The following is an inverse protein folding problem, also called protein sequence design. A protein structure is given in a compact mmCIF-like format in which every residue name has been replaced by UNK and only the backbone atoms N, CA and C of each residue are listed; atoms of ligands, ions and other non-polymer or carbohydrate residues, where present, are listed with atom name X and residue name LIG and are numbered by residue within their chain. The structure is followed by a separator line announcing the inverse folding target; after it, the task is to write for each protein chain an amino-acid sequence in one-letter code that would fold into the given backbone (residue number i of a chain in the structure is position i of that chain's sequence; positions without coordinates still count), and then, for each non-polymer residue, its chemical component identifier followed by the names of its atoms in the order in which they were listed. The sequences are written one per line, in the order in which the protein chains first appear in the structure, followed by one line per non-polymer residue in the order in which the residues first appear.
data_IF_431692178280
#
_entry.id   IF_431692178280
#
_cell.length_a   1.000
_cell.length_b   1.000
_cell.length_c   1.000
_cell.angle_alpha   90.00
_cell.angle_beta   90.00
_cell.angle_gamma   90.00
#
_symmetry.space_group_name_H-M   'P 1'
#
loop_
_entity.id
_entity.type
_entity.pdbx_description
1 polymer ?
#
# COMPACT_ATOMS: atom_id res chain seq x y z
N UNK A 1 -28.83 14.43 23.16
CA UNK A 1 -27.84 14.09 22.57
C UNK A 1 -27.17 14.77 21.58
N UNK A 2 -26.28 16.14 21.65
CA UNK A 2 -25.85 16.91 20.87
C UNK A 2 -24.46 16.32 20.39
N UNK A 3 -24.49 15.45 19.48
CA UNK A 3 -23.03 15.21 19.07
C UNK A 3 -22.84 15.54 17.85
N UNK A 4 -21.44 16.33 17.66
CA UNK A 4 -21.04 16.87 16.73
C UNK A 4 -19.82 16.00 16.05
N UNK A 5 -20.06 15.63 14.58
CA UNK A 5 -19.13 15.20 14.21
C UNK A 5 -17.77 16.70 14.35
N UNK A 6 -16.29 15.87 14.54
CA UNK A 6 -15.71 16.67 14.34
C UNK A 6 -14.61 15.57 13.70
N UNK A 7 -13.11 16.39 12.80
CA UNK A 7 -12.50 15.85 12.45
C UNK A 7 -11.41 14.92 13.28
N UNK A 8 -10.48 13.97 12.27
CA UNK A 8 -9.52 13.55 13.24
C UNK A 8 -8.21 14.60 13.11
N UNK A 9 -7.60 14.70 14.51
CA UNK A 9 -6.62 15.54 14.75
C UNK A 9 -5.42 15.28 14.13
N UNK A 10 -5.22 13.66 14.44
CA UNK A 10 -4.24 12.88 14.09
C UNK A 10 -3.77 13.40 12.12
N UNK A 11 -4.92 13.60 11.69
CA UNK A 11 -4.63 13.75 10.08
C UNK A 11 -4.61 15.34 9.72
N UNK A 12 -4.16 16.26 10.78
CA UNK A 12 -4.16 17.91 10.45
C UNK A 12 -2.79 18.10 9.89
N UNK A 13 -1.75 17.48 10.71
CA UNK A 13 -0.32 17.58 9.84
C UNK A 13 -0.30 16.86 8.40
N UNK A 14 -0.92 16.07 7.99
CA UNK A 14 -0.91 15.45 6.90
C UNK A 14 -1.50 16.52 5.82
N UNK A 15 -2.78 17.08 5.89
CA UNK A 15 -3.30 18.19 5.37
C UNK A 15 -2.42 19.38 5.08
N UNK A 16 -1.54 19.74 6.16
CA UNK A 16 -1.06 21.16 5.89
C UNK A 16 0.24 20.81 5.56
N UNK A 17 1.03 19.62 5.55
CA UNK A 17 2.53 18.89 4.35
C UNK A 17 1.99 18.68 3.28
N UNK A 18 0.74 18.48 2.94
CA UNK A 18 0.49 18.57 1.52
C UNK A 18 0.55 19.75 0.52
N UNK A 19 0.02 21.04 1.48
CA UNK A 19 0.06 22.10 0.65
C UNK A 19 1.55 22.77 0.24
N UNK A 20 2.46 21.94 1.15
CA UNK A 20 3.92 22.63 1.08
C UNK A 20 4.79 21.58 0.18
N UNK A 21 4.27 20.71 -0.35
CA UNK A 21 4.69 19.32 -1.20
C UNK A 21 5.57 19.92 -2.66
N UNK A 22 6.28 20.61 -2.60
CA UNK A 22 7.42 20.80 -4.19
C UNK A 22 7.19 19.45 -4.85
N UNK A 23 6.76 19.32 -5.91
CA UNK A 23 7.17 17.63 -6.95
C UNK A 23 8.35 17.49 -7.06
N UNK A 24 8.30 16.48 -6.03
CA UNK A 24 9.47 15.87 -5.64
C UNK A 24 9.41 14.50 -7.16
N UNK A 25 10.44 15.10 -7.71
CA UNK A 25 10.75 14.04 -9.29
C UNK A 25 10.95 12.24 -9.05
N UNK A 26 11.53 12.20 -7.90
CA UNK A 26 11.71 10.58 -7.52
C UNK A 26 10.65 9.61 -7.28
N UNK A 27 10.09 9.63 -8.85
CA UNK A 27 8.67 8.73 -8.67
C UNK A 27 9.59 7.26 -8.20
N UNK A 28 8.24 6.36 -7.33
CA UNK A 28 8.32 5.06 -6.71
C UNK A 28 7.47 4.61 -6.65
N UNK A 29 7.30 3.60 -6.25
CA UNK A 29 5.86 2.89 -5.84
C UNK A 29 6.51 1.99 -5.07
N UNK A 30 5.52 2.26 -3.99
CA UNK A 30 5.46 2.43 -2.57
C UNK A 30 4.75 1.08 -2.12
N UNK A 31 5.04 0.08 -1.47
CA UNK A 31 4.26 -1.06 -0.71
C UNK A 31 4.45 -0.84 0.71
N UNK A 32 3.21 -0.81 1.22
CA UNK A 32 3.39 -1.21 3.01
C UNK A 32 2.75 -2.82 2.98
N UNK A 33 3.75 -2.72 4.00
CA UNK A 33 3.76 -4.81 4.08
C UNK A 33 2.15 -4.85 5.15
N UNK A 34 1.35 -6.04 5.47
CA UNK A 34 0.74 -6.41 6.59
C UNK A 34 0.92 -7.65 6.38
N UNK A 35 2.26 -7.80 7.41
CA UNK A 35 2.66 -9.24 7.80
C UNK A 35 1.16 -10.30 8.51
N UNK A 36 0.64 -11.44 8.46
CA UNK A 36 -0.25 -12.29 9.05
C UNK A 36 0.35 -12.51 10.82
N UNK A 37 -0.83 -11.61 11.06
CA UNK A 37 -0.44 -11.68 13.02
C UNK A 37 -0.72 -13.22 13.78
N UNK A 38 0.87 -13.15 14.40
CA UNK A 38 0.68 -14.25 15.56
C UNK A 38 -0.02 -13.96 16.53
N UNK A 39 -0.91 -12.92 16.69
CA UNK A 39 -2.13 -12.77 17.80
C UNK A 39 -3.11 -13.43 17.35
N UNK A 40 -3.34 -13.20 16.10
CA UNK A 40 -5.19 -14.00 15.32
C UNK A 40 -4.34 -15.52 15.24
N UNK A 41 -4.75 -16.33 16.39
CA UNK A 41 -4.35 -17.87 15.84
C UNK A 41 -5.21 -17.95 14.18
N UNK A 42 -6.18 -17.73 14.40
CA UNK A 42 -6.36 -17.76 12.70
C UNK A 42 -6.08 -17.02 11.43
N UNK A 43 -5.58 -16.34 11.70
CA UNK A 43 -4.31 -15.41 10.58
C UNK A 43 -3.07 -15.84 9.97
N UNK A 44 -2.66 -16.33 11.56
CA UNK A 44 -1.16 -17.03 11.49
C UNK A 44 -1.36 -18.09 10.83
N UNK A 45 -1.91 -18.84 9.61
CA UNK A 45 -1.86 -20.09 8.93
C UNK A 45 -0.76 -20.34 7.89
N UNK A 46 0.01 -21.67 7.20
CA UNK A 46 1.04 -21.81 6.07
C UNK A 46 0.31 -20.83 5.23
N UNK A 47 -1.17 -21.33 4.75
CA UNK A 47 -1.86 -20.35 3.57
C UNK A 47 -1.72 -19.02 4.07
N UNK A 48 -1.52 -18.14 4.77
CA UNK A 48 -1.74 -17.16 4.92
C UNK A 48 0.00 -16.67 4.82
N UNK A 49 0.67 -17.30 5.54
CA UNK A 49 1.98 -16.75 5.10
C UNK A 49 2.73 -17.32 3.36
N UNK A 50 2.34 -18.15 3.02
CA UNK A 50 2.35 -18.46 1.57
C UNK A 50 1.23 -17.10 0.49
N UNK A 51 0.13 -16.99 0.75
CA UNK A 51 -0.16 -16.02 0.35
C UNK A 51 0.61 -14.39 0.11
N UNK A 52 0.98 -14.16 1.70
CA UNK A 52 2.14 -13.02 1.61
C UNK A 52 3.06 -12.71 0.88
N UNK A 53 3.77 -14.08 0.94
CA UNK A 53 5.11 -13.95 0.08
C UNK A 53 5.42 -14.23 -1.21
N UNK A 54 3.96 -15.23 -1.89
CA UNK A 54 3.51 -14.74 -3.20
C UNK A 54 3.24 -13.77 -3.69
N UNK A 55 2.75 -12.72 -2.75
CA UNK A 55 1.95 -11.33 -2.99
C UNK A 55 3.11 -10.34 -3.34
N UNK A 56 4.26 -10.40 -2.11
CA UNK A 56 5.46 -9.53 -2.10
C UNK A 56 6.45 -10.06 -3.89
N UNK A 57 6.23 -11.45 -4.04
CA UNK A 57 7.58 -11.77 -4.80
C UNK A 57 6.45 -11.17 -6.40
N UNK A 58 5.00 -11.58 -6.53
CA UNK A 58 4.65 -10.89 -7.61
C UNK A 58 4.64 -9.31 -7.68
N UNK A 59 4.80 -8.61 -6.64
CA UNK A 59 4.72 -7.42 -6.71
C UNK A 59 6.09 -6.67 -7.35
N UNK A 60 7.39 -7.32 -6.14
CA UNK A 60 8.31 -7.24 -6.89
C UNK A 60 9.16 -7.77 -8.39
N UNK A 61 8.30 -9.22 -8.81
CA UNK A 61 8.14 -9.06 -10.46
C UNK A 61 8.04 -8.16 -11.16
N UNK A 62 6.49 -7.56 -10.88
CA UNK A 62 5.73 -7.28 -11.88
C UNK A 62 6.75 -5.53 -12.26
N UNK A 63 7.14 -4.84 -10.90
CA UNK A 63 7.88 -3.62 -11.05
C UNK A 63 8.95 -3.67 -10.87
N UNK A 64 9.79 -4.55 -11.35
CA UNK A 64 11.12 -4.57 -11.88
C UNK A 64 11.31 -4.86 -13.46
N UNK A 65 10.07 -5.98 -14.13
CA UNK A 65 9.51 -6.12 -15.00
C UNK A 65 9.09 -4.65 -16.12
N UNK A 66 8.56 -3.73 -15.34
CA UNK A 66 8.20 -2.34 -15.60
C UNK A 66 9.12 -1.58 -15.49
N UNK A 67 10.33 -1.98 -15.05
CA UNK A 67 11.46 -0.88 -14.23
C UNK A 67 11.38 0.47 -13.20
N UNK A 68 10.07 -0.02 -12.50
CA UNK A 68 9.88 0.95 -11.77
C UNK A 68 10.62 0.66 -10.70
N UNK A 69 11.35 1.61 -9.66
CA UNK A 69 11.33 1.71 -8.41
C UNK A 69 10.61 1.11 -7.62
N UNK A 70 11.00 0.05 -6.67
CA UNK A 70 10.22 -0.33 -5.18
C UNK A 70 10.68 0.02 -4.28
N UNK A 71 10.05 0.59 -3.32
CA UNK A 71 10.12 0.83 -1.74
C UNK A 71 9.40 -0.28 -1.08
N UNK A 72 9.70 -0.71 -0.54
CA UNK A 72 8.93 -1.79 0.82
C UNK A 72 8.81 -1.10 1.67
N UNK A 73 7.98 -0.52 2.55
CA UNK A 73 7.82 -0.32 4.18
C UNK A 73 7.26 -1.51 4.91
N UNK A 74 8.25 -1.98 5.99
CA UNK A 74 7.78 -3.02 6.47
C UNK A 74 6.46 -2.49 7.56
N UNK A 75 6.16 -3.27 7.87
CA UNK A 75 4.37 -2.85 9.51
C UNK A 75 5.76 -2.83 10.85
N UNK A 76 5.46 -1.81 11.04
CA UNK A 76 6.45 -1.97 12.59
C UNK A 76 6.46 -2.56 13.86
N UNK A 77 5.25 -3.92 13.37
CA UNK A 77 5.14 -4.96 14.23
C UNK A 77 6.68 -6.04 13.99
N UNK A 78 7.18 -5.89 15.48
CA UNK A 78 8.44 -6.97 15.99
C UNK A 78 8.97 -8.70 15.65
N UNK A 79 7.26 -8.76 15.05
CA UNK A 79 7.07 -10.08 14.52
C UNK A 79 7.57 -10.33 13.03
N UNK A 80 7.13 -9.52 11.96
CA UNK A 80 7.81 -9.45 11.12
C UNK A 80 8.72 -9.72 10.36
N UNK A 81 9.08 -10.45 9.67
CA UNK A 81 10.28 -11.03 9.01
C UNK A 81 11.09 -10.10 8.07
N UNK A 82 12.48 -9.74 8.03
CA UNK A 82 12.96 -9.32 7.03
C UNK A 82 13.21 -10.17 5.99
N UNK A 83 12.45 -9.18 4.93
CA UNK A 83 12.55 -10.21 3.70
C UNK A 83 13.65 -9.22 2.40
N UNK A 84 14.84 -8.17 2.92
CA UNK A 84 15.77 -8.10 2.69
C UNK A 84 16.54 -8.78 1.63
N UNK A 85 16.93 -9.56 2.16
CA UNK A 85 17.54 -10.79 1.02
C UNK A 85 16.60 -11.41 0.10
N UNK A 86 15.29 -12.03 0.52
CA UNK A 86 14.52 -12.33 -0.80
C UNK A 86 13.98 -11.73 -2.09
N UNK A 87 13.83 -10.18 -1.47
CA UNK A 87 13.26 -8.94 -2.44
C UNK A 87 15.02 -8.92 -3.12
N UNK A 88 16.01 -8.78 -2.47
CA UNK A 88 17.38 -8.51 -3.41
C UNK A 88 17.63 -9.29 -4.21
N UNK A 89 17.53 -10.57 -4.32
CA UNK A 89 17.01 -11.82 -5.05
C UNK A 89 16.85 -12.01 -6.57
N UNK A 90 15.31 -10.77 -5.98
CA UNK A 90 14.28 -10.40 -7.04
C UNK A 90 14.60 -9.44 -8.05
N UNK A 91 15.31 -8.16 -7.53
CA UNK A 91 16.08 -7.01 -8.08
C UNK A 91 16.82 -6.68 -6.72
N UNK A 92 17.57 -6.33 -7.00
CA UNK A 92 18.86 -5.43 -5.93
C UNK A 92 18.60 -4.17 -5.90
N UNK A 93 17.85 -3.57 -6.75
CA UNK A 93 17.50 -1.81 -6.85
C UNK A 93 16.07 -1.60 -5.44
N UNK A 94 15.85 -3.16 -5.30
CA UNK A 94 14.03 -2.84 -3.89
C UNK A 94 14.76 -2.32 -2.76
N UNK A 95 14.32 -1.38 -2.16
CA UNK A 95 14.38 -0.66 -1.04
C UNK A 95 13.46 -1.36 0.03
N UNK A 96 14.24 -1.71 1.35
CA UNK A 96 13.13 -2.37 2.50
C UNK A 96 13.63 -1.30 3.33
N UNK A 97 12.31 -0.94 3.67
CA UNK A 97 12.52 0.08 4.99
C UNK A 97 11.82 -0.36 6.40
N UNK A 98 12.49 -0.81 7.50
CA UNK A 98 12.01 -1.19 8.63
C UNK A 98 11.20 -0.41 9.51
N UNK A 99 12.02 1.16 9.78
CA UNK A 99 11.85 1.62 11.07
C UNK A 99 11.54 3.11 10.04
N UNK A 100 11.10 3.84 10.78
CA UNK A 100 10.33 5.36 10.92
C UNK A 100 8.89 5.44 9.86
N UNK A 101 8.75 6.53 9.64
CA UNK A 101 7.44 7.33 9.85
C UNK A 101 7.18 7.00 8.11
N UNK A 102 5.86 6.73 7.90
CA UNK A 102 5.33 6.02 6.19
C UNK A 102 4.91 7.37 5.46
N UNK A 103 4.68 8.66 6.13
CA UNK A 103 3.59 9.20 5.62
C UNK A 103 4.50 10.48 4.53
N UNK A 104 5.84 10.64 4.95
CA UNK A 104 6.84 11.25 4.19
C UNK A 104 6.94 10.03 2.98
N UNK A 105 7.03 8.85 2.61
CA UNK A 105 7.24 7.97 1.66
C UNK A 105 5.94 7.93 0.90
N UNK A 106 4.71 8.16 1.27
CA UNK A 106 3.03 7.95 1.07
C UNK A 106 3.22 9.49 0.25
N UNK A 107 3.89 10.71 0.60
CA UNK A 107 3.80 11.99 0.19
C UNK A 107 4.34 11.66 -1.19
N UNK A 108 5.70 10.68 -1.29
CA UNK A 108 6.78 11.13 -2.61
C UNK A 108 6.72 9.89 -3.61
N UNK A 109 5.60 8.84 -3.08
CA UNK A 109 5.58 7.91 -3.75
C UNK A 109 4.56 8.12 -5.53
N UNK A 110 4.61 7.72 -6.20
CA UNK A 110 3.95 7.92 -7.88
C UNK A 110 2.68 6.42 -7.64
N UNK A 111 2.75 5.47 -6.74
CA UNK A 111 1.34 4.69 -6.54
C UNK A 111 1.83 4.20 -5.16
N UNK A 112 0.70 4.01 -4.25
CA UNK A 112 0.72 3.44 -3.00
C UNK A 112 0.02 1.95 -3.04
N UNK A 113 0.92 0.41 -2.42
CA UNK A 113 0.15 -0.53 -2.45
C UNK A 113 -0.12 -0.22 -1.25
N UNK A 114 -1.21 -1.65 -1.15
CA UNK A 114 -1.08 -2.02 0.72
C UNK A 114 -1.85 -3.46 0.77
N UNK A 115 -1.25 -3.73 1.66
CA UNK A 115 -1.57 -5.26 1.71
C UNK A 115 -3.12 -5.66 2.79
N UNK A 116 -4.14 -5.71 1.97
CA UNK A 116 -5.39 -5.82 2.76
C UNK A 116 -5.69 -4.12 3.22
N UNK A 117 -6.77 -4.51 4.39
CA UNK A 117 -6.79 -2.82 4.98
C UNK A 117 -5.88 -2.27 5.57
N UNK A 118 -5.35 -1.14 6.01
CA UNK A 118 -4.90 -0.37 6.39
C UNK A 118 -5.13 1.01 6.54
N UNK A 119 -4.77 1.37 8.08
CA UNK A 119 -5.07 3.20 8.59
C UNK A 119 -4.57 3.47 7.96
N UNK A 120 -3.55 3.68 7.20
CA UNK A 120 -2.01 4.36 5.85
C UNK A 120 -3.23 4.76 4.52
N UNK A 121 -4.28 3.91 4.14
CA UNK A 121 -5.21 3.99 3.06
C UNK A 121 -5.53 5.57 3.28
N UNK A 122 -6.27 5.92 4.50
CA UNK A 122 -7.09 7.19 5.05
C UNK A 122 -5.40 8.32 4.68
N UNK A 123 -3.98 8.24 4.94
CA UNK A 123 -3.48 9.12 4.38
C UNK A 123 -3.01 9.28 3.17
N UNK A 124 -3.20 8.03 2.38
CA UNK A 124 -3.06 8.28 1.01
C UNK A 124 -4.09 8.79 0.47
N UNK A 125 -5.18 8.64 0.70
CA UNK A 125 -6.39 9.67 0.08
C UNK A 125 -6.27 11.12 0.09
N UNK A 126 -6.14 11.30 1.48
CA UNK A 126 -5.81 12.69 2.03
C UNK A 126 -4.35 13.04 1.16
N UNK A 127 -3.20 12.32 0.87
CA UNK A 127 -1.89 12.72 -0.01
C UNK A 127 -2.78 12.77 -1.82
N UNK A 128 -3.39 11.98 -2.03
CA UNK A 128 -3.85 12.55 -3.43
C UNK A 128 -3.46 10.87 -4.17
N UNK A 129 -3.41 10.17 -3.72
CA UNK A 129 -2.12 9.32 -4.38
C UNK A 129 -3.49 8.16 -4.35
N UNK A 130 -3.01 7.30 -5.71
CA UNK A 130 -3.69 6.03 -6.40
C UNK A 130 -3.05 5.26 -5.45
N UNK A 131 -4.52 4.31 -4.92
CA UNK A 131 -3.99 3.29 -4.13
C UNK A 131 -4.37 1.98 -4.56
N UNK A 132 -3.76 1.01 -4.37
CA UNK A 132 -3.88 -0.71 -5.06
C UNK A 132 -4.33 -0.88 -3.46
N UNK A 133 -5.43 -1.65 -3.03
CA UNK A 133 -5.04 -2.47 -1.88
C UNK A 133 -5.16 -3.95 -2.57
N UNK A 134 -4.54 -4.81 -2.52
CA UNK A 134 -4.04 -6.01 -2.52
C UNK A 134 -4.87 -6.84 -1.78
N UNK A 135 -5.85 -7.94 -2.21
CA UNK A 135 -6.76 -9.03 -1.43
C UNK A 135 -5.73 -10.11 -1.12
N UNK A 136 -5.34 -10.31 0.26
CA UNK A 136 -4.56 -11.21 0.61
C UNK A 136 -5.46 -12.03 1.36
N UNK A 137 -6.62 -11.50 2.59
CA UNK A 137 -7.10 -12.46 3.26
C UNK A 137 -9.17 -12.46 2.75
N UNK A 138 -9.02 -13.76 2.83
CA UNK A 138 -11.10 -13.38 2.14
C UNK A 138 -11.86 -12.67 2.65
N UNK A 139 -11.73 -12.48 4.21
CA UNK A 139 -12.29 -11.54 4.87
C UNK A 139 -12.55 -10.06 4.83
N UNK A 140 -11.83 -9.41 3.85
CA UNK A 140 -11.72 -8.04 3.89
C UNK A 140 -12.27 -7.40 2.54
N UNK A 141 -12.23 -8.43 1.71
CA UNK A 141 -13.82 -8.15 0.28
C UNK A 141 -14.97 -7.89 0.97
N UNK A 142 -15.05 -8.02 2.35
CA UNK A 142 -16.95 -7.68 2.56
C UNK A 142 -16.09 -6.54 4.08
N UNK A 143 -15.60 -5.63 3.23
CA UNK A 143 -15.23 -4.57 4.70
C UNK A 143 -16.31 -3.81 3.77
N UNK A 144 -16.61 -2.38 4.56
CA UNK A 144 -17.50 -1.60 4.60
C UNK A 144 -16.58 -0.34 3.05
N UNK A 145 -15.18 -0.50 3.67
CA UNK A 145 -14.20 0.48 2.77
C UNK A 145 -14.14 0.02 1.58
N UNK A 146 -14.17 -1.08 1.70
CA UNK A 146 -14.06 -2.01 -0.19
C UNK A 146 -15.14 -2.16 -0.71
N UNK A 147 -16.53 -2.05 0.21
CA UNK A 147 -18.08 -1.60 -0.66
C UNK A 147 -17.70 -0.54 -1.07
N UNK A 148 -17.53 0.64 -0.88
CA UNK A 148 -17.96 2.08 -0.79
C UNK A 148 -16.95 2.84 -1.57
N UNK A 149 -16.17 1.78 -2.54
CA UNK A 149 -15.05 1.70 -3.44
C UNK A 149 -14.32 2.97 -2.73
N UNK A 150 -13.54 3.17 -1.53
CA UNK A 150 -12.86 4.16 -0.92
C UNK A 150 -11.07 3.66 -1.18
N UNK A 151 -11.33 2.53 -2.01
CA UNK A 151 -9.62 2.61 -2.73
C UNK A 151 -9.91 1.02 -3.59
N UNK A 152 -8.64 1.14 -4.81
CA UNK A 152 -9.14 -0.17 -5.76
C UNK A 152 -8.82 -1.25 -4.78
N UNK A 153 -9.33 -1.99 -4.92
CA UNK A 153 -9.09 -3.29 -4.42
C UNK A 153 -8.86 -4.45 -5.30
N UNK A 154 -8.31 -5.15 -5.19
CA UNK A 154 -7.10 -5.77 -7.00
C UNK A 154 -6.78 -7.01 -5.75
N UNK A 155 -6.95 -8.25 -6.88
CA UNK A 155 -6.42 -9.68 -6.85
C UNK A 155 -5.20 -9.34 -7.45
N UNK A 156 -4.47 -10.65 -6.84
CA UNK A 156 -3.24 -10.49 -7.26
C UNK A 156 -3.06 -11.07 -8.55
N UNK A 157 -3.92 -11.58 -9.72
CA UNK A 157 -3.89 -11.86 -10.65
C UNK A 157 -4.30 -10.93 -11.67
N UNK A 158 -5.28 -9.70 -11.14
CA UNK A 158 -5.35 -8.79 -11.90
C UNK A 158 -4.22 -7.28 -11.45
N UNK A 159 -3.34 -7.46 -10.61
CA UNK A 159 -2.25 -6.51 -10.20
C UNK A 159 -1.51 -6.02 -10.64
N UNK A 160 -0.93 -6.94 -12.07
CA UNK A 160 -0.25 -5.56 -13.46
C UNK A 160 -0.88 -5.53 -14.35
N UNK A 161 -2.17 -5.89 -14.90
CA UNK A 161 -2.95 -5.08 -15.58
C UNK A 161 -2.96 -3.85 -15.10
N UNK A 162 -3.52 -4.02 -13.42
CA UNK A 162 -4.36 -2.72 -12.88
C UNK A 162 -3.10 -1.45 -12.93
N UNK A 163 -2.08 -2.24 -12.32
CA UNK A 163 -0.41 -1.28 -12.08
C UNK A 163 -0.09 -0.90 -13.58
N UNK A 164 -0.08 -1.70 -14.52
CA UNK A 164 0.17 -1.01 -15.81
C UNK A 164 -1.03 -0.14 -16.26
N UNK A 165 -2.23 -0.05 -15.64
CA UNK A 165 -3.79 0.70 -16.45
C UNK A 165 -2.79 2.62 -15.71
N UNK A 166 -2.88 2.14 -14.18
CA UNK A 166 -2.72 3.39 -13.38
C UNK A 166 -1.38 4.29 -14.05
N UNK A 167 -0.39 3.15 -14.26
CA UNK A 167 1.11 4.33 -14.75
C UNK A 167 0.70 4.86 -15.93
N UNK A 168 -0.26 4.24 -16.94
CA UNK A 168 0.06 4.56 -18.72
C UNK A 168 -1.75 5.33 -18.83
N UNK A 169 -2.38 5.28 -18.20
CA UNK A 169 -3.68 6.30 -18.05
C UNK A 169 -3.93 6.73 -17.50
N UNK A 170 -3.58 7.90 -17.70
CA UNK A 170 -3.83 9.44 -16.94
C UNK A 170 -5.26 9.24 -16.28
N UNK A 171 -6.98 9.24 -16.91
CA UNK A 171 -8.05 9.12 -16.66
C UNK A 171 -8.12 8.07 -15.59
N UNK A 172 -7.97 7.56 -15.83
CA UNK A 172 -7.89 6.03 -15.28
C UNK A 172 -7.36 6.23 -13.48
N UNK A 173 -6.08 6.63 -13.38
CA UNK A 173 -5.54 7.27 -12.62
C UNK A 173 -5.85 8.58 -11.87
N UNK A 174 -6.42 8.57 -12.27
CA UNK A 174 -7.53 10.51 -11.53
C UNK A 174 -8.75 9.19 -11.32
N UNK A 175 -9.50 8.74 -11.75
CA UNK A 175 -10.52 7.97 -11.49
C UNK A 175 -10.36 7.16 -9.81
N UNK A 176 -9.12 6.77 -9.74
CA UNK A 176 -8.76 5.38 -8.69
C UNK A 176 -8.12 6.50 -7.68
N UNK A 177 -8.04 7.98 -7.64
CA UNK A 177 -7.94 8.90 -6.33
C UNK A 177 -8.69 9.55 -6.29
N UNK A 178 -9.96 9.47 -7.19
CA UNK A 178 -10.98 10.23 -6.32
C UNK A 178 -12.17 9.29 -6.10
N UNK A 179 -11.76 8.10 -5.72
CA UNK A 179 -12.66 6.98 -5.26
C UNK A 179 -12.67 7.03 -3.40
#
# INVERSE_FOLDING_TARGET
NNIKKIGSPIHDEIFLSKKNSSLNTNKFILLATSYPSQNFIHEFTVESLEKYSNSIKKICEVTSKLNKKLVIKLHPQSTELDISDFVSKIDSRIIVIKAGDITPLIQSCEVFITMDLSTTILEAQILEKPIISLQIRDFTANTEIIKSNSCLSVSLTDFENILIRILNDEQFRLDVIQQ
#
